data_IF_123518859921
#
_entry.id   IF_123518859921
#
_cell.length_a   1.000
_cell.length_b   1.000
_cell.length_c   1.000
_cell.angle_alpha   90.00
_cell.angle_beta   90.00
_cell.angle_gamma   90.00
#
_symmetry.space_group_name_H-M   'P 1'
#
loop_
_entity.id
_entity.type
_entity.pdbx_description
1 polymer ?
#
# COMPACT_ATOMS: atom_id res chain seq x y z
N UNK A 1 -41.92 13.88 18.20
CA UNK A 1 -40.89 13.19 18.36
C UNK A 1 -40.55 14.60 16.82
N UNK A 2 -39.04 15.03 17.41
CA UNK A 2 -38.52 15.93 16.60
C UNK A 2 -37.00 15.08 16.12
N UNK A 3 -36.80 15.16 14.74
CA UNK A 3 -35.86 14.84 14.89
C UNK A 3 -34.94 15.75 14.50
N UNK A 4 -33.78 16.06 14.92
CA UNK A 4 -32.66 16.76 14.21
C UNK A 4 -31.75 16.63 13.80
N UNK A 5 -31.34 17.19 12.72
CA UNK A 5 -30.34 17.27 11.42
C UNK A 5 -29.46 17.84 12.87
N UNK A 6 -28.22 17.29 12.12
CA UNK A 6 -26.90 17.76 12.74
C UNK A 6 -26.40 18.19 11.62
N UNK A 7 -26.41 19.74 11.18
CA UNK A 7 -26.08 20.15 10.24
C UNK A 7 -24.43 20.96 10.18
N UNK A 8 -23.41 20.45 10.13
CA UNK A 8 -22.55 21.21 10.67
C UNK A 8 -21.94 22.33 9.10
N UNK A 9 -22.15 23.39 9.84
CA UNK A 9 -21.86 25.05 8.99
C UNK A 9 -20.06 25.14 9.14
N UNK A 10 -20.19 25.07 7.78
CA UNK A 10 -18.61 25.48 7.46
C UNK A 10 -18.49 26.82 6.95
N UNK A 11 -17.97 27.97 7.56
CA UNK A 11 -17.42 29.56 7.71
C UNK A 11 -16.04 28.82 6.77
N UNK A 12 -15.91 29.71 5.66
CA UNK A 12 -14.73 30.03 4.69
C UNK A 12 -14.51 31.66 5.07
N UNK A 13 -13.30 31.92 6.08
CA UNK A 13 -12.47 33.45 5.81
C UNK A 13 -10.97 33.25 5.24
N UNK A 14 -10.77 34.17 5.03
CA UNK A 14 -9.34 34.61 4.23
C UNK A 14 -8.52 34.36 5.47
N UNK A 15 -7.71 33.57 5.93
CA UNK A 15 -6.71 33.22 6.96
C UNK A 15 -6.74 31.98 7.97
N UNK A 16 -7.66 30.58 7.74
CA UNK A 16 -7.73 29.72 8.67
C UNK A 16 -9.55 29.52 8.34
N UNK A 17 -9.30 27.84 8.36
CA UNK A 17 -10.67 27.10 8.80
C UNK A 17 -10.99 27.11 10.20
N UNK A 18 -11.46 27.81 10.79
CA UNK A 18 -12.35 28.20 12.08
C UNK A 18 -13.43 26.82 11.86
N UNK A 19 -13.06 25.78 13.18
CA UNK A 19 -14.02 24.75 13.17
C UNK A 19 -14.96 25.78 14.36
N UNK A 20 -16.39 26.05 14.43
CA UNK A 20 -16.92 26.15 14.81
C UNK A 20 -17.37 25.53 15.43
N UNK A 21 -16.88 25.45 16.67
CA UNK A 21 -17.93 24.16 18.04
C UNK A 21 -19.44 25.06 18.01
N UNK A 22 -20.56 24.73 18.10
CA UNK A 22 -21.72 25.42 18.26
C UNK A 22 -21.21 25.50 20.01
N UNK A 23 -21.79 27.24 20.38
CA UNK A 23 -21.74 27.34 21.63
C UNK A 23 -23.09 27.09 21.97
N UNK A 24 -23.46 26.18 22.91
CA UNK A 24 -24.79 26.41 23.48
C UNK A 24 -24.52 26.55 25.03
N UNK A 25 -25.12 27.69 25.23
CA UNK A 25 -25.43 27.88 26.72
C UNK A 25 -24.94 27.03 27.90
N UNK A 26 -23.98 27.11 28.48
CA UNK A 26 -23.83 27.16 30.07
C UNK A 26 -23.10 25.61 30.78
N UNK A 27 -22.30 25.27 29.75
CA UNK A 27 -21.40 23.88 30.38
C UNK A 27 -19.80 24.40 29.88
N UNK A 28 -19.10 23.87 30.53
CA UNK A 28 -17.25 23.79 30.70
C UNK A 28 -17.41 22.46 29.14
N UNK A 29 -17.21 22.29 28.20
CA UNK A 29 -17.25 20.84 27.45
C UNK A 29 -15.92 20.83 27.53
N UNK A 30 -15.13 19.90 28.09
CA UNK A 30 -14.12 19.55 28.19
C UNK A 30 -13.79 18.44 26.92
N UNK A 31 -13.20 19.07 26.03
CA UNK A 31 -12.62 18.39 24.54
C UNK A 31 -12.31 17.03 25.08
N UNK A 32 -12.94 16.13 24.19
CA UNK A 32 -12.26 14.90 24.44
C UNK A 32 -10.99 14.52 23.94
N UNK A 33 -10.35 13.67 24.23
CA UNK A 33 -8.87 12.66 24.36
C UNK A 33 -8.61 13.14 22.71
N UNK A 34 -9.69 12.40 22.21
CA UNK A 34 -9.67 12.22 20.27
C UNK A 34 -9.79 13.58 19.51
N UNK A 35 -11.00 14.34 20.06
CA UNK A 35 -11.06 15.81 19.72
C UNK A 35 -9.25 17.08 19.72
N UNK A 36 -8.99 16.34 20.73
CA UNK A 36 -7.66 17.37 20.95
C UNK A 36 -6.33 16.97 20.39
N UNK A 37 -6.54 15.26 20.05
CA UNK A 37 -5.66 14.79 19.25
C UNK A 37 -5.72 14.93 17.82
N UNK A 38 -7.00 15.37 17.21
CA UNK A 38 -7.18 15.19 15.95
C UNK A 38 -7.08 16.95 15.71
N UNK A 39 -7.65 18.14 16.57
CA UNK A 39 -7.13 18.89 16.54
C UNK A 39 -5.28 19.82 16.88
N UNK A 40 -4.78 18.64 17.53
CA UNK A 40 -3.56 19.20 17.14
C UNK A 40 -2.79 18.36 15.34
N UNK A 41 -2.96 17.07 15.05
CA UNK A 41 -3.08 17.01 13.82
C UNK A 41 -3.68 18.11 12.11
N UNK A 42 -4.71 18.92 12.84
CA UNK A 42 -5.26 19.77 12.02
C UNK A 42 -4.33 20.81 12.18
N UNK A 43 -3.82 21.22 13.06
CA UNK A 43 -2.56 22.52 13.21
C UNK A 43 -1.31 21.89 12.82
N UNK A 44 -1.37 20.82 11.49
CA UNK A 44 -0.09 20.41 11.66
C UNK A 44 0.99 19.99 12.34
N UNK A 45 0.46 19.48 13.50
CA UNK A 45 1.78 19.31 14.62
C UNK A 45 1.65 17.66 14.34
N UNK A 46 2.90 16.89 14.56
CA UNK A 46 2.90 15.58 14.50
C UNK A 46 2.33 15.00 15.72
N UNK A 47 1.65 14.06 15.84
CA UNK A 47 1.18 12.92 16.08
C UNK A 47 2.05 11.86 17.22
N UNK A 48 2.16 12.29 17.89
CA UNK A 48 2.98 10.57 18.84
C UNK A 48 2.45 9.24 19.00
N UNK A 49 3.28 8.66 19.28
CA UNK A 49 3.04 6.93 19.66
C UNK A 49 1.94 7.24 20.67
N UNK A 50 1.39 7.48 21.42
CA UNK A 50 0.69 7.07 22.67
C UNK A 50 -0.84 8.16 22.06
N UNK A 51 -0.91 9.44 21.25
CA UNK A 51 -2.00 10.04 20.00
C UNK A 51 -2.69 9.08 19.15
N UNK A 52 -1.72 8.17 18.79
CA UNK A 52 -1.84 7.53 17.78
C UNK A 52 -2.23 5.77 18.40
N UNK A 53 -2.13 5.19 19.13
CA UNK A 53 -2.42 3.96 20.25
C UNK A 53 -3.82 5.09 20.56
N UNK A 54 -4.17 5.94 20.84
CA UNK A 54 -5.81 6.28 21.74
C UNK A 54 -6.53 6.47 20.27
N UNK A 55 -6.00 7.04 19.13
CA UNK A 55 -6.85 7.37 17.84
C UNK A 55 -7.30 5.84 17.93
N UNK A 56 -6.15 4.53 17.19
CA UNK A 56 -6.66 3.17 17.25
C UNK A 56 -7.18 2.72 18.22
N UNK A 57 -7.55 3.20 19.72
CA UNK A 57 -8.60 2.50 20.67
C UNK A 57 -9.58 3.10 20.45
N UNK A 58 -10.20 4.27 19.80
CA UNK A 58 -11.03 4.90 19.75
C UNK A 58 -12.20 4.39 18.76
N UNK A 59 -13.52 4.24 19.05
CA UNK A 59 -14.53 3.73 18.34
C UNK A 59 -15.22 5.36 17.00
N UNK A 60 -14.76 5.93 17.42
CA UNK A 60 -14.29 7.59 17.01
C UNK A 60 -14.29 7.93 15.32
N UNK A 61 -14.93 6.75 14.53
CA UNK A 61 -14.12 6.46 13.05
C UNK A 61 -14.61 7.27 11.99
N UNK A 62 -15.62 7.99 12.18
CA UNK A 62 -16.53 9.33 11.32
C UNK A 62 -15.37 10.67 11.63
N UNK A 63 -15.45 10.57 12.98
CA UNK A 63 -14.29 12.08 13.39
C UNK A 63 -13.08 11.52 12.82
N UNK A 64 -12.70 10.77 13.01
CA UNK A 64 -11.28 10.55 12.46
C UNK A 64 -11.11 10.41 10.79
N UNK A 65 -12.02 10.05 10.14
CA UNK A 65 -11.89 9.81 8.88
C UNK A 65 -11.92 11.41 8.16
N UNK A 66 -13.06 12.17 9.08
CA UNK A 66 -13.42 13.40 8.78
C UNK A 66 -12.18 14.68 8.45
N UNK A 67 -11.25 14.19 9.67
CA UNK A 67 -10.19 14.79 9.90
C UNK A 67 -9.25 14.69 8.98
N UNK A 68 -8.66 13.36 8.40
CA UNK A 68 -8.24 12.56 7.50
C UNK A 68 -8.45 13.69 6.71
N UNK A 69 -9.52 13.54 5.50
CA UNK A 69 -10.44 13.50 4.67
C UNK A 69 -9.30 15.37 4.61
N UNK A 70 -9.77 16.29 5.21
CA UNK A 70 -9.28 17.55 5.67
C UNK A 70 -7.76 17.79 5.25
N UNK A 71 -7.05 16.57 6.04
CA UNK A 71 -5.77 16.34 5.77
C UNK A 71 -5.17 16.29 4.27
N UNK A 72 -5.92 15.37 3.82
CA UNK A 72 -5.92 15.06 2.48
C UNK A 72 -6.13 15.87 1.30
N UNK A 73 -7.43 16.38 1.59
CA UNK A 73 -7.55 17.77 0.38
C UNK A 73 -6.57 18.39 0.55
N UNK A 74 -5.81 18.86 1.78
CA UNK A 74 -4.59 20.16 2.11
C UNK A 74 -3.31 19.59 1.21
N UNK A 75 -3.24 18.03 1.61
CA UNK A 75 -1.90 17.41 0.50
C UNK A 75 -2.59 17.54 -1.01
N UNK A 76 -3.16 17.11 -1.01
CA UNK A 76 -4.11 17.21 -3.18
C UNK A 76 -5.02 17.74 -2.88
N UNK A 77 -5.14 19.44 -3.25
CA UNK A 77 -5.48 20.01 -3.72
C UNK A 77 -6.67 19.76 -5.10
N UNK A 78 -6.00 18.92 -6.04
CA UNK A 78 -6.31 18.83 -7.27
C UNK A 78 -7.73 17.87 -7.53
N UNK A 79 -8.47 18.49 -8.47
CA UNK A 79 -9.75 17.58 -8.54
C UNK A 79 -9.69 15.99 -8.90
N UNK A 80 -8.88 15.59 -9.24
CA UNK A 80 -8.68 14.20 -9.22
C UNK A 80 -8.22 13.35 -8.10
N UNK A 81 -9.02 12.26 -8.39
CA UNK A 81 -8.05 10.66 -7.85
C UNK A 81 -7.37 9.89 -8.41
N UNK A 82 -5.95 9.22 -8.24
CA UNK A 82 -5.13 8.88 -9.04
C UNK A 82 -5.58 7.01 -9.30
N UNK A 83 -5.22 6.40 -10.32
CA UNK A 83 -4.98 5.24 -10.21
C UNK A 83 -4.17 4.42 -11.03
N UNK A 84 -3.51 3.36 -11.23
CA UNK A 84 -2.51 2.34 -12.14
C UNK A 84 -3.35 1.68 -12.85
N UNK A 85 -2.89 1.38 -14.38
CA UNK A 85 -2.89 -0.08 -14.67
C UNK A 85 -1.99 -0.83 -14.88
N UNK A 86 -1.92 -1.74 -13.97
CA UNK A 86 -1.03 -3.05 -13.46
C UNK A 86 -1.23 -4.27 -13.31
N UNK A 87 -0.51 -4.77 -13.59
CA UNK A 87 -0.90 -6.28 -13.39
C UNK A 87 0.45 -6.88 -12.38
N UNK A 88 -0.28 -7.74 -11.31
CA UNK A 88 0.78 -8.66 -10.63
C UNK A 88 1.06 -9.97 -11.35
N UNK A 89 2.29 -10.28 -11.38
CA UNK A 89 2.90 -11.33 -11.83
C UNK A 89 3.76 -11.96 -10.73
N UNK A 90 3.25 -13.26 -10.61
CA UNK A 90 3.33 -14.45 -9.53
C UNK A 90 4.42 -15.45 -9.78
N UNK A 91 6.07 -15.02 -10.18
CA UNK A 91 7.06 -15.83 -11.34
C UNK A 91 7.19 -17.13 -10.51
N UNK A 92 7.05 -17.69 -9.12
CA UNK A 92 7.16 -18.19 -8.39
C UNK A 92 6.02 -18.34 -7.62
N UNK A 93 5.58 -19.64 -7.07
CA UNK A 93 5.02 -19.75 -5.46
C UNK A 93 5.89 -20.49 -5.00
N UNK A 94 7.05 -21.40 -4.78
CA UNK A 94 8.29 -21.82 -4.44
C UNK A 94 8.93 -20.99 -2.79
N UNK A 95 8.15 -21.28 -1.62
CA UNK A 95 8.63 -20.56 -0.87
C UNK A 95 9.05 -21.28 0.37
N UNK A 96 10.25 -20.95 1.53
CA UNK A 96 10.93 -21.70 2.11
C UNK A 96 10.51 -20.88 3.68
N UNK A 97 9.47 -19.64 3.37
CA UNK A 97 9.43 -19.33 4.68
C UNK A 97 8.26 -19.38 5.66
N UNK A 98 7.07 -20.42 4.68
CA UNK A 98 5.92 -20.70 5.36
C UNK A 98 5.39 -20.19 6.01
N UNK A 99 5.05 -18.37 6.01
CA UNK A 99 4.37 -17.79 6.30
C UNK A 99 2.71 -18.43 6.74
N UNK A 100 2.18 -17.93 7.97
CA UNK A 100 0.81 -18.74 8.27
C UNK A 100 0.03 -18.08 7.71
N UNK A 101 -0.32 -16.77 7.27
CA UNK A 101 -1.00 -16.40 6.34
C UNK A 101 -1.26 -16.03 5.19
N UNK A 102 -0.04 -17.02 5.05
CA UNK A 102 -0.18 -17.52 2.99
C UNK A 102 -0.24 -18.05 2.78
N UNK A 103 -1.69 -18.12 2.05
CA UNK A 103 -2.24 -19.59 1.43
C UNK A 103 -1.48 -19.78 0.13
N UNK A 104 -0.87 -19.29 -0.41
CA UNK A 104 -0.21 -19.04 -2.36
C UNK A 104 0.91 -19.63 -2.21
N UNK A 105 1.41 -19.82 -1.28
CA UNK A 105 3.20 -20.50 -1.43
C UNK A 105 3.02 -22.25 -1.31
N UNK A 106 3.90 -22.58 -1.90
CA UNK A 106 4.34 -24.23 -1.60
C UNK A 106 5.83 -24.18 -1.52
N UNK A 107 5.93 -25.34 -0.89
CA UNK A 107 6.89 -25.75 -0.42
C UNK A 107 8.32 -26.49 -1.26
N UNK A 108 9.61 -26.23 -0.98
CA UNK A 108 10.27 -26.32 -2.20
C UNK A 108 10.17 -28.13 -2.41
N UNK A 109 10.27 -28.80 -3.87
CA UNK A 109 9.85 -29.76 -4.25
C UNK A 109 8.59 -30.14 -3.77
N UNK A 110 7.57 -29.61 -3.49
CA UNK A 110 5.90 -29.40 -3.71
C UNK A 110 5.55 -29.98 -5.12
N UNK A 111 4.92 -30.78 -6.10
CA UNK A 111 4.48 -31.05 -7.18
C UNK A 111 3.54 -29.77 -7.58
N UNK A 112 2.95 -28.90 -6.54
CA UNK A 112 2.26 -27.93 -7.48
C UNK A 112 2.91 -26.67 -7.23
N UNK A 113 4.24 -26.50 -6.88
CA UNK A 113 5.42 -25.62 -7.60
C UNK A 113 5.87 -25.05 -8.45
N UNK A 114 6.14 -24.28 -8.74
CA UNK A 114 6.30 -24.02 -10.49
C UNK A 114 7.26 -22.66 -10.27
N UNK A 115 7.67 -22.32 -11.66
CA UNK A 115 8.49 -21.03 -11.87
C UNK A 115 7.85 -20.79 -12.82
N UNK A 116 7.73 -19.68 -13.38
CA UNK A 116 7.17 -19.05 -14.59
C UNK A 116 8.37 -19.46 -15.43
N UNK A 117 8.09 -20.00 -17.00
CA UNK A 117 9.24 -19.46 -18.05
C UNK A 117 8.98 -17.68 -18.29
N UNK A 118 10.17 -17.47 -18.78
CA UNK A 118 10.52 -16.18 -19.29
C UNK A 118 9.64 -15.74 -20.06
N UNK A 119 8.90 -16.71 -21.08
CA UNK A 119 8.16 -16.77 -22.42
C UNK A 119 6.64 -15.96 -22.02
N UNK A 120 6.40 -16.80 -20.83
CA UNK A 120 4.68 -16.36 -19.88
C UNK A 120 4.96 -15.38 -19.45
N UNK A 121 5.94 -14.96 -18.37
CA UNK A 121 6.47 -13.64 -18.08
C UNK A 121 6.35 -12.83 -18.78
N UNK A 122 6.95 -12.28 -20.20
CA UNK A 122 7.07 -11.67 -21.50
C UNK A 122 5.82 -11.25 -21.94
N UNK A 123 4.89 -12.59 -22.29
CA UNK A 123 3.30 -12.29 -22.99
C UNK A 123 2.09 -11.61 -21.60
N UNK A 124 2.71 -12.15 -20.48
CA UNK A 124 2.01 -11.29 -19.65
C UNK A 124 2.20 -9.62 -19.43
N UNK A 125 3.24 -9.13 -19.47
CA UNK A 125 3.59 -8.24 -19.68
C UNK A 125 3.06 -7.40 -20.69
N UNK A 126 3.31 -8.07 -22.41
CA UNK A 126 2.82 -7.29 -23.57
C UNK A 126 1.31 -7.19 -23.18
N UNK A 127 0.59 -7.97 -22.63
CA UNK A 127 -0.94 -7.68 -22.19
C UNK A 127 -1.17 -6.96 -21.91
N UNK A 128 -0.37 -6.11 -20.43
CA UNK A 128 -0.54 -5.39 -19.81
C UNK A 128 -0.32 -4.15 -20.81
N UNK A 129 0.63 -3.95 -21.69
CA UNK A 129 1.25 -2.71 -22.35
C UNK A 129 0.06 -2.58 -23.12
N UNK A 130 -0.38 -3.50 -23.71
CA UNK A 130 -1.73 -3.75 -24.82
C UNK A 130 -3.11 -2.97 -24.54
N UNK A 131 -3.38 -2.70 -23.12
CA UNK A 131 -4.39 -2.31 -22.40
C UNK A 131 -3.83 -0.29 -21.84
N UNK A 132 -2.63 -0.31 -22.28
CA UNK A 132 -2.26 1.35 -21.63
C UNK A 132 -1.61 0.90 -20.43
N UNK A 133 -1.21 0.13 -20.07
CA UNK A 133 -0.68 -0.44 -18.72
C UNK A 133 0.72 -0.31 -17.97
N UNK A 134 0.82 0.53 -16.90
CA UNK A 134 2.81 0.91 -17.08
C UNK A 134 3.51 0.67 -16.08
N UNK A 135 2.29 -0.38 -15.45
CA UNK A 135 4.06 -1.35 -14.26
C UNK A 135 3.21 -2.68 -13.96
N UNK A 136 4.51 -3.60 -13.95
CA UNK A 136 4.50 -4.56 -13.38
C UNK A 136 4.80 -4.70 -11.76
N UNK A 137 4.05 -5.64 -11.03
CA UNK A 137 4.31 -6.11 -9.53
C UNK A 137 4.26 -7.45 -9.71
N UNK A 138 5.44 -7.57 -9.92
CA UNK A 138 5.98 -8.78 -9.99
C UNK A 138 6.66 -9.32 -8.38
N UNK A 139 6.09 -10.29 -7.89
CA UNK A 139 6.87 -11.00 -6.41
C UNK A 139 6.40 -12.31 -6.52
N UNK A 140 7.24 -12.81 -5.93
CA UNK A 140 6.69 -14.66 -6.21
C UNK A 140 7.55 -15.12 -3.95
N UNK A 141 7.35 -16.28 -3.91
CA UNK A 141 7.72 -16.68 -3.13
C UNK A 141 9.78 -16.48 -2.69
N UNK A 142 10.24 -17.28 -1.81
CA UNK A 142 11.26 -16.50 -1.36
C UNK A 142 12.20 -18.05 -1.95
N UNK A 143 12.24 -18.39 -3.52
CA UNK A 143 12.69 -19.78 -3.68
C UNK A 143 14.13 -20.10 -3.42
N UNK A 144 14.89 -21.21 -2.72
CA UNK A 144 15.86 -21.24 -2.57
C UNK A 144 16.63 -22.01 -3.66
N UNK A 145 15.71 -22.79 -4.64
CA UNK A 145 16.58 -23.06 -6.07
C UNK A 145 16.75 -21.65 -7.02
N UNK A 146 16.42 -20.51 -7.09
CA UNK A 146 16.81 -19.75 -7.75
C UNK A 146 18.06 -19.32 -7.65
N UNK A 147 19.23 -19.23 -8.17
CA UNK A 147 20.63 -18.83 -8.12
C UNK A 147 20.47 -17.14 -8.62
N UNK A 148 21.33 -16.04 -7.61
CA UNK A 148 21.07 -14.95 -7.97
C UNK A 148 20.87 -14.10 -9.43
N UNK A 149 21.99 -14.98 -10.36
CA UNK A 149 21.55 -14.74 -11.32
C UNK A 149 20.39 -14.49 -12.29
N UNK A 150 19.52 -15.48 -11.77
CA UNK A 150 18.26 -15.59 -12.68
C UNK A 150 17.23 -14.45 -12.64
N UNK A 151 17.62 -13.62 -11.50
CA UNK A 151 16.81 -12.19 -11.38
C UNK A 151 17.00 -10.74 -11.90
N UNK A 152 18.62 -11.09 -11.88
CA UNK A 152 19.31 -10.07 -13.13
C UNK A 152 19.14 -10.15 -14.51
N UNK A 153 19.05 -11.73 -14.63
CA UNK A 153 18.78 -12.10 -16.42
C UNK A 153 17.31 -11.86 -16.66
N UNK A 154 16.53 -11.93 -16.04
CA UNK A 154 15.14 -12.27 -16.10
C UNK A 154 14.57 -10.39 -16.10
N UNK A 155 15.14 -9.27 -15.20
CA UNK A 155 15.21 -7.83 -15.20
C UNK A 155 15.79 -7.18 -16.55
N UNK A 156 16.74 -7.76 -16.91
CA UNK A 156 17.25 -7.31 -18.31
C UNK A 156 16.69 -7.78 -19.63
N UNK A 157 16.51 -9.33 -19.44
CA UNK A 157 14.85 -9.65 -20.47
C UNK A 157 14.15 -8.63 -20.50
N UNK A 158 13.72 -8.29 -19.48
CA UNK A 158 12.38 -7.57 -19.17
C UNK A 158 12.72 -6.24 -19.77
N UNK A 159 13.67 -5.81 -18.99
CA UNK A 159 13.69 -4.05 -19.96
C UNK A 159 14.47 -3.84 -21.49
N UNK A 160 15.05 -4.81 -21.94
CA UNK A 160 15.08 -5.11 -23.26
C UNK A 160 14.06 -4.97 -24.18
N UNK A 161 13.15 -5.96 -23.64
CA UNK A 161 12.11 -5.95 -24.32
C UNK A 161 10.82 -5.20 -24.48
N UNK A 162 11.01 -4.55 -22.84
CA UNK A 162 9.32 -3.35 -22.25
C UNK A 162 10.39 -2.74 -21.91
N UNK A 163 10.76 -1.18 -22.52
CA UNK A 163 11.60 -0.37 -21.83
C UNK A 163 11.30 0.44 -21.28
N UNK A 164 9.81 0.76 -21.61
CA UNK A 164 8.65 1.64 -21.00
C UNK A 164 8.23 1.27 -19.51
N UNK A 165 8.10 -0.47 -19.01
CA UNK A 165 7.35 -0.90 -18.39
C UNK A 165 8.06 -0.99 -16.95
N UNK A 166 7.50 -0.02 -15.90
CA UNK A 166 8.09 -0.04 -14.73
C UNK A 166 7.71 -1.29 -13.80
N UNK A 167 9.21 -1.98 -13.28
CA UNK A 167 8.99 -3.39 -12.39
C UNK A 167 9.28 -2.76 -10.97
N UNK A 168 7.89 -2.73 -10.92
CA UNK A 168 7.67 -2.62 -9.27
C UNK A 168 7.78 -3.92 -8.37
N UNK A 169 8.82 -4.40 -8.14
CA UNK A 169 9.09 -6.19 -7.93
C UNK A 169 10.00 -6.06 -6.91
N UNK A 170 9.62 -7.79 -6.45
CA UNK A 170 9.85 -8.44 -5.49
C UNK A 170 9.87 -7.60 -4.21
N UNK A 171 9.72 -8.49 -3.01
CA UNK A 171 9.75 -7.84 -1.16
C UNK A 171 11.09 -7.90 -1.29
N UNK A 172 11.18 -7.36 0.34
CA UNK A 172 12.41 -7.56 1.27
C UNK A 172 13.00 -8.70 1.79
N UNK A 173 11.57 -9.87 1.68
CA UNK A 173 11.86 -11.00 1.96
C UNK A 173 12.46 -11.81 0.81
N UNK A 174 12.10 -11.20 -0.45
CA UNK A 174 13.14 -12.08 -1.63
C UNK A 174 14.27 -11.33 -2.20
N UNK A 175 14.45 -9.99 -1.68
CA UNK A 175 15.87 -9.64 -1.96
C UNK A 175 17.17 -10.23 0.02
N UNK A 176 16.45 -10.33 0.60
CA UNK A 176 17.29 -11.11 2.15
C UNK A 176 17.48 -12.37 1.05
N UNK A 177 16.39 -13.48 0.45
CA UNK A 177 17.07 -14.50 -0.36
C UNK A 177 17.80 -14.58 -1.30
N UNK A 178 18.12 -13.33 -2.19
CA UNK A 178 18.73 -12.80 -3.25
C UNK A 178 19.86 -12.74 -2.48
N UNK A 179 20.36 -12.22 -1.26
CA UNK A 179 21.76 -12.13 -0.75
C UNK A 179 22.47 -13.40 -0.22
N UNK A 180 20.94 -14.39 0.61
CA UNK A 180 21.62 -15.48 0.76
C UNK A 180 21.80 -16.51 -0.10
N UNK A 181 21.75 -16.21 -1.58
CA UNK A 181 21.95 -17.17 -2.24
C UNK A 181 23.06 -16.39 -3.51
N UNK A 182 23.73 -15.71 -3.51
CA UNK A 182 24.46 -14.42 -3.85
C UNK A 182 26.13 -14.62 -4.03
N UNK A 183 26.64 -15.44 -3.37
CA UNK A 183 27.95 -15.89 -3.04
C UNK A 183 28.43 -14.92 -2.33
N UNK A 184 28.09 -14.03 -1.84
CA UNK A 184 28.83 -13.76 -0.44
C UNK A 184 28.67 -12.26 -0.96
N UNK A 185 27.49 -11.61 -1.79
CA UNK A 185 27.29 -10.27 -1.83
C UNK A 185 26.30 -9.65 -0.63
N UNK A 186 27.05 -8.65 -0.48
CA UNK A 186 26.36 -7.61 1.01
C UNK A 186 24.86 -7.03 0.08
N UNK A 187 24.02 -6.90 1.35
CA UNK A 187 22.52 -6.36 1.16
C UNK A 187 22.97 -5.12 -0.22
N UNK A 188 23.78 -4.44 -0.05
CA UNK A 188 23.52 -2.72 -0.73
C UNK A 188 24.57 -3.40 -2.10
N UNK A 189 25.26 -4.23 -2.27
CA UNK A 189 25.46 -5.17 -3.43
C UNK A 189 24.30 -5.33 -4.74
N UNK A 190 23.75 -6.37 -3.48
CA UNK A 190 22.92 -7.42 -4.40
C UNK A 190 21.27 -6.00 -4.56
N UNK A 191 21.22 -5.28 -4.04
CA UNK A 191 20.16 -4.44 -4.35
C UNK A 191 20.48 -3.00 -5.37
N UNK A 192 21.53 -3.06 -5.26
CA UNK A 192 22.53 -1.78 -6.87
C UNK A 192 22.59 -3.06 -7.76
N UNK A 193 23.00 -4.35 -8.06
CA UNK A 193 23.13 -5.50 -9.11
C UNK A 193 21.28 -5.54 -9.57
N UNK A 194 20.53 -5.52 -8.79
CA UNK A 194 18.95 -5.72 -9.21
C UNK A 194 18.69 -4.30 -10.16
N UNK A 195 18.77 -3.36 -9.09
CA UNK A 195 18.36 -1.91 -9.87
C UNK A 195 19.47 -1.51 -11.36
N UNK A 196 20.43 -1.94 -10.85
CA UNK A 196 21.36 -1.99 -12.52
C UNK A 196 20.72 -3.01 -13.61
N UNK A 197 20.32 -3.62 -13.37
CA UNK A 197 19.66 -5.02 -13.91
C UNK A 197 18.16 -4.35 -14.39
N UNK A 198 17.42 -3.64 -13.73
CA UNK A 198 16.41 -3.04 -14.31
C UNK A 198 15.46 -2.99 -13.14
N UNK A 199 15.47 -3.05 -12.20
CA UNK A 199 14.20 -3.11 -11.25
C UNK A 199 14.46 -1.59 -10.92
N UNK A 200 12.98 -0.74 -11.51
CA UNK A 200 12.76 0.67 -10.93
C UNK A 200 12.76 0.95 -9.62
N UNK A 201 11.57 -0.09 -8.48
CA UNK A 201 11.51 0.51 -7.56
C UNK A 201 10.37 -0.91 -7.02
N UNK A 202 10.62 -0.89 -5.23
CA UNK A 202 10.79 -1.86 -4.48
C UNK A 202 9.00 -1.87 -3.79
N UNK A 203 7.89 -2.92 -3.98
CA UNK A 203 7.09 -2.89 -2.93
C UNK A 203 7.00 -3.12 -1.58
N UNK A 204 6.13 -2.53 -0.53
CA UNK A 204 5.88 -2.79 0.66
C UNK A 204 6.03 -4.11 1.37
N UNK A 205 5.14 -4.94 0.40
CA UNK A 205 5.50 -6.58 0.86
C UNK A 205 6.08 -6.55 1.28
N UNK A 206 5.68 -8.01 2.55
CA UNK A 206 6.39 -8.41 3.95
C UNK A 206 6.76 -7.42 4.80
N UNK A 207 6.18 -6.62 4.88
CA UNK A 207 5.92 -5.71 6.27
C UNK A 207 4.77 -5.99 6.75
N UNK A 208 3.74 -6.31 6.67
CA UNK A 208 3.06 -7.12 7.72
C UNK A 208 2.87 -5.88 8.60
N UNK A 209 3.20 -6.56 9.37
CA UNK A 209 3.12 -5.53 11.09
C UNK A 209 5.04 -6.13 11.35
N UNK A 210 5.47 -4.69 11.03
CA UNK A 210 6.67 -4.18 11.59
C UNK A 210 7.06 -4.53 13.00
N UNK A 211 6.73 -5.40 13.54
CA UNK A 211 6.70 -5.55 14.94
C UNK A 211 7.10 -7.44 15.34
N UNK A 212 8.33 -7.38 16.11
CA UNK A 212 8.92 -8.55 15.86
C UNK A 212 7.75 -9.91 17.14
N UNK A 213 7.31 -9.32 17.38
CA UNK A 213 6.35 -10.50 18.60
C UNK A 213 5.25 -10.76 17.54
N UNK A 214 4.74 -9.83 16.58
CA UNK A 214 3.78 -10.39 15.82
C UNK A 214 4.31 -11.11 14.73
N UNK A 215 5.36 -10.92 14.07
CA UNK A 215 6.64 -11.16 13.04
C UNK A 215 6.79 -13.03 13.53
N UNK A 216 6.86 -12.88 14.64
CA UNK A 216 7.31 -14.29 15.15
C UNK A 216 6.04 -15.39 15.17
N UNK A 217 5.09 -15.11 15.64
CA UNK A 217 3.84 -15.37 15.18
C UNK A 217 3.35 -15.64 14.16
N UNK A 218 3.48 -15.17 12.93
CA UNK A 218 2.87 -14.98 11.62
C UNK A 218 3.90 -15.78 10.27
N UNK A 219 5.14 -15.46 10.88
CA UNK A 219 6.19 -15.92 9.77
C UNK A 219 7.59 -16.18 10.46
N UNK A 220 8.04 -17.16 11.52
CA UNK A 220 8.92 -17.21 12.02
C UNK A 220 10.21 -17.07 11.04
N UNK A 221 10.49 -17.70 10.29
CA UNK A 221 11.51 -17.05 9.11
C UNK A 221 12.08 -16.16 8.31
N UNK A 222 10.86 -15.44 8.06
CA UNK A 222 10.72 -14.16 7.32
C UNK A 222 11.70 -12.91 7.90
N UNK A 223 12.42 -13.31 8.84
CA UNK A 223 13.07 -12.63 9.50
C UNK A 223 12.29 -11.35 10.65
N UNK A 224 13.48 -10.16 11.01
CA UNK A 224 12.68 -9.44 11.91
C UNK A 224 12.32 -8.07 10.89
N UNK A 225 11.89 -6.91 11.49
CA UNK A 225 11.00 -6.00 11.09
C UNK A 225 12.25 -4.77 11.08
N UNK A 226 13.61 -5.05 11.52
CA UNK A 226 14.66 -4.69 10.87
C UNK A 226 14.97 -4.69 9.62
N UNK A 227 15.14 -6.19 9.61
CA UNK A 227 15.43 -7.11 7.90
C UNK A 227 15.00 -6.10 7.11
N UNK A 228 13.61 -5.63 7.17
CA UNK A 228 12.45 -5.25 5.76
C UNK A 228 13.06 -4.15 5.74
N UNK A 229 13.27 -3.04 7.21
CA UNK A 229 13.99 -1.74 6.83
C UNK A 229 15.17 -1.67 6.20
N UNK A 230 15.91 -2.16 6.81
CA UNK A 230 17.06 -2.49 6.03
C UNK A 230 17.39 -2.59 4.80
N UNK A 231 16.72 -3.56 4.22
CA UNK A 231 16.17 -3.39 2.90
C UNK A 231 15.92 -2.07 1.69
N UNK A 232 14.69 -2.04 2.58
CA UNK A 232 14.17 -0.26 2.47
C UNK A 232 14.69 0.68 2.23
N UNK A 233 15.34 1.28 3.73
CA UNK A 233 16.33 2.03 3.38
C UNK A 233 17.51 1.89 2.97
N UNK A 234 18.32 0.71 2.24
CA UNK A 234 19.32 0.58 1.23
C UNK A 234 18.83 0.55 -0.19
N UNK A 235 17.57 0.45 -0.28
CA UNK A 235 17.01 1.56 -1.65
C UNK A 235 16.77 2.44 -1.95
N UNK A 236 16.77 3.51 -0.91
CA UNK A 236 16.16 4.69 -0.14
C UNK A 236 17.89 5.38 -0.45
N UNK A 237 18.77 4.82 0.18
CA UNK A 237 20.67 5.01 -0.08
C UNK A 237 20.78 5.21 -1.72
N UNK A 238 20.72 4.36 -2.28
CA UNK A 238 21.00 4.16 -3.39
C UNK A 238 20.01 4.86 -4.49
N UNK A 239 19.23 6.01 -4.41
CA UNK A 239 18.32 6.54 -5.23
C UNK A 239 16.70 5.74 -5.72
N UNK A 240 17.16 4.50 -5.00
CA UNK A 240 15.58 3.60 -5.89
C UNK A 240 14.31 4.06 -4.63
N UNK A 241 13.34 4.56 -5.44
CA UNK A 241 12.01 4.49 -4.08
C UNK A 241 11.24 3.59 -4.01
N UNK A 242 10.52 3.14 -3.35
CA UNK A 242 10.01 2.00 -2.44
C UNK A 242 8.54 2.27 -2.09
N UNK A 243 7.56 1.97 -2.03
CA UNK A 243 6.17 1.70 -1.35
C UNK A 243 6.43 1.03 0.39
N UNK A 244 5.37 1.45 1.34
CA UNK A 244 5.44 1.13 2.65
C UNK A 244 3.43 0.20 2.36
N UNK A 245 3.92 -1.02 3.28
CA UNK A 245 2.25 -1.59 3.48
C UNK A 245 2.78 -1.44 4.69
N UNK A 246 1.26 -2.00 5.25
CA UNK A 246 0.95 -2.60 6.34
C UNK A 246 -0.72 -3.86 6.61
N UNK A 247 -0.51 -4.84 7.14
CA UNK A 247 -1.50 -5.63 6.66
C UNK A 247 -2.08 -5.96 8.53
N UNK A 248 -3.09 -5.29 8.93
CA UNK A 248 -4.31 -5.25 9.70
C UNK A 248 -5.00 -7.36 10.27
N UNK A 249 -4.81 -7.40 11.13
CA UNK A 249 -5.66 -8.22 11.36
C UNK A 249 -4.80 -9.75 11.75
N UNK A 250 -3.57 -9.37 12.29
CA UNK A 250 -2.72 -10.58 12.58
C UNK A 250 -2.25 -11.10 13.59
N UNK A 251 -3.71 -10.29 14.63
CA UNK A 251 -3.32 -10.64 15.98
C UNK A 251 -2.10 -9.42 16.75
N UNK A 252 -2.20 -8.67 16.35
CA UNK A 252 -1.28 -7.18 16.47
C UNK A 252 -2.01 -6.51 17.53
N UNK A 253 -1.50 -5.71 19.08
CA UNK A 253 -2.29 -4.74 19.36
C UNK A 253 -2.10 -3.50 18.84
N UNK A 254 -2.89 -2.52 19.45
CA UNK A 254 -2.72 -1.45 18.41
C UNK A 254 -1.67 -0.42 18.67
N UNK A 255 -1.03 -0.96 20.10
CA UNK A 255 0.48 -0.17 19.95
C UNK A 255 1.15 -0.93 19.01
N UNK A 256 1.28 -1.76 18.45
CA UNK A 256 2.07 -2.53 17.16
C UNK A 256 1.79 -1.91 16.11
N UNK A 257 0.84 -1.31 15.44
CA UNK A 257 -0.10 -1.15 14.60
C UNK A 257 0.46 0.59 14.63
N UNK A 258 0.18 1.18 15.79
CA UNK A 258 0.94 2.67 15.85
C UNK A 258 2.24 2.68 15.81
N UNK A 259 3.62 1.82 16.46
CA UNK A 259 4.90 1.74 15.84
C UNK A 259 5.08 1.15 14.63
N UNK A 260 4.70 0.51 14.41
CA UNK A 260 4.32 0.29 12.62
C UNK A 260 4.45 2.01 11.94
N UNK A 261 3.72 2.84 11.95
CA UNK A 261 3.22 3.78 10.98
C UNK A 261 4.59 4.75 11.62
N UNK A 262 5.01 4.65 13.21
CA UNK A 262 6.13 5.51 13.41
C UNK A 262 7.77 4.94 13.22
N UNK A 263 7.99 3.66 12.64
CA UNK A 263 8.94 3.30 12.11
C UNK A 263 8.80 3.72 10.85
N UNK A 264 7.65 3.26 9.74
CA UNK A 264 7.87 3.74 8.35
C UNK A 264 8.05 5.37 8.48
N UNK A 265 7.44 6.13 9.40
CA UNK A 265 7.82 7.90 9.14
C UNK A 265 9.24 8.29 9.80
N UNK A 266 9.70 7.47 10.51
CA UNK A 266 11.30 7.92 11.05
C UNK A 266 11.92 7.33 9.62
N UNK A 267 12.07 6.39 8.90
CA UNK A 267 12.21 5.71 7.88
C UNK A 267 12.32 6.82 7.05
N UNK A 268 11.01 7.69 6.52
CA UNK A 268 11.07 8.74 5.59
C UNK A 268 11.34 9.91 6.15
N UNK A 269 11.43 10.28 6.75
CA UNK A 269 12.41 11.28 7.87
C UNK A 269 13.93 10.79 7.91
N UNK A 270 14.45 10.21 7.95
CA UNK A 270 15.80 9.75 7.46
C UNK A 270 15.77 10.21 6.01
N UNK A 271 15.33 9.49 5.13
CA UNK A 271 15.52 9.75 3.52
C UNK A 271 15.32 11.27 3.21
N UNK A 272 14.36 11.93 3.92
CA UNK A 272 14.53 13.49 3.50
C UNK A 272 15.92 14.10 3.89
N UNK A 273 15.79 14.09 5.09
CA UNK A 273 16.84 14.27 6.05
C UNK A 273 18.40 14.36 5.31
N UNK A 274 18.80 13.30 4.75
CA UNK A 274 20.26 12.85 3.96
C UNK A 274 19.62 13.04 2.66
N UNK A 275 18.79 13.14 1.81
CA UNK A 275 18.66 14.50 0.34
C UNK A 275 18.88 13.44 -0.27
N UNK A 276 18.91 11.49 -0.51
CA UNK A 276 18.78 11.13 -1.06
C UNK A 276 18.04 11.14 -2.94
N UNK A 277 18.98 10.75 -3.68
CA UNK A 277 18.41 10.55 -5.32
C UNK A 277 16.82 9.44 -4.92
N UNK A 278 16.30 9.18 -4.16
CA UNK A 278 15.40 8.55 -3.45
C UNK A 278 13.97 9.62 -2.97
N UNK A 279 13.19 9.79 -3.68
CA UNK A 279 11.91 10.46 -2.71
C UNK A 279 11.30 9.29 -1.40
N UNK A 280 12.01 7.95 -1.32
CA UNK A 280 11.86 7.11 0.00
C UNK A 280 10.58 6.22 -0.67
N UNK A 281 9.38 6.43 0.27
CA UNK A 281 8.02 5.97 0.44
C UNK A 281 6.92 6.67 -0.20
N UNK A 282 6.95 6.84 -2.07
CA UNK A 282 5.77 7.47 -2.96
C UNK A 282 4.66 7.16 -2.22
N UNK A 283 4.37 5.83 -1.31
CA UNK A 283 2.85 5.31 -0.72
C UNK A 283 3.21 4.80 -0.39
N UNK A 284 2.04 4.74 0.78
CA UNK A 284 1.49 3.82 2.08
C UNK A 284 0.26 2.89 2.00
N UNK A 285 0.04 1.82 1.81
CA UNK A 285 -0.98 0.95 1.39
C UNK A 285 -1.44 0.04 2.83
N UNK A 286 -2.40 0.42 3.29
CA UNK A 286 -3.18 -0.39 4.32
C UNK A 286 -4.12 -1.57 3.75
N UNK A 287 -3.67 -2.93 4.04
CA UNK A 287 -4.63 -4.23 3.79
C UNK A 287 -4.99 -5.07 5.03
N UNK A 288 -5.97 -5.73 5.00
CA UNK A 288 -6.46 -6.94 5.70
C UNK A 288 -6.29 -8.05 5.33
N UNK A 289 -6.02 -8.49 6.56
CA UNK A 289 -5.61 -10.11 6.58
C UNK A 289 -6.85 -11.08 6.12
N UNK A 290 -6.81 -12.06 5.06
CA UNK A 290 -7.98 -12.60 4.51
C UNK A 290 -7.67 -14.21 4.73
N UNK A 291 -8.10 -14.69 5.76
CA UNK A 291 -8.30 -16.44 6.82
C UNK A 291 -8.49 -17.45 5.91
N UNK A 292 -9.10 -17.10 4.52
CA UNK A 292 -9.18 -18.91 4.12
C UNK A 292 -7.98 -19.50 3.57
N UNK A 293 -7.94 -20.52 3.42
CA UNK A 293 -7.08 -21.41 3.08
C UNK A 293 -5.53 -21.39 3.71
N UNK A 294 -5.27 -20.22 4.96
CA UNK A 294 -4.83 -20.48 5.42
C UNK A 294 -4.66 -21.40 7.00
N UNK A 295 -3.35 -21.26 7.80
CA UNK A 295 -2.84 -21.50 8.93
C UNK A 295 -3.19 -20.99 10.23
N UNK A 296 -3.71 -19.68 9.61
CA UNK A 296 -3.97 -18.34 10.81
C UNK A 296 -5.03 -18.67 11.03
N UNK A 297 -6.05 -19.00 12.23
CA UNK A 297 -7.06 -19.09 12.35
C UNK A 297 -7.62 -17.65 13.08
N UNK A 298 -7.76 -16.94 12.69
CA UNK A 298 -7.99 -15.69 12.62
C UNK A 298 -9.94 -15.16 11.81
N UNK A 299 -10.70 -14.16 12.44
CA UNK A 299 -11.29 -13.36 11.81
C UNK A 299 -11.10 -12.24 10.77
N UNK A 300 -11.83 -12.09 9.68
CA UNK A 300 -11.66 -10.67 8.93
C UNK A 300 -11.58 -9.50 9.18
N UNK A 301 -11.29 -8.69 8.87
CA UNK A 301 -11.17 -7.30 9.44
C UNK A 301 -12.67 -6.39 9.02
N UNK A 302 -13.23 -5.83 9.66
CA UNK A 302 -14.43 -4.94 9.58
C UNK A 302 -14.34 -3.80 8.54
N UNK A 303 -14.72 -3.47 7.81
CA UNK A 303 -14.81 -1.99 6.87
C UNK A 303 -14.17 -0.92 8.02
N UNK A 304 -15.17 -0.44 8.76
CA UNK A 304 -15.03 0.07 9.90
C UNK A 304 -13.59 0.39 10.53
N UNK A 305 -12.47 -0.83 10.88
CA UNK A 305 -10.96 -0.94 11.18
C UNK A 305 -10.44 -1.08 9.99
N UNK A 306 -10.91 -1.11 8.36
CA UNK A 306 -9.59 -0.73 7.85
C UNK A 306 -9.76 0.47 7.60
N UNK A 307 -11.16 1.31 7.49
CA UNK A 307 -10.86 3.03 7.40
C UNK A 307 -10.96 3.76 8.48
N UNK A 308 -10.49 3.17 9.75
CA UNK A 308 -10.09 3.87 10.66
C UNK A 308 -8.28 3.72 10.17
N UNK A 309 -7.82 2.79 10.14
CA UNK A 309 -6.51 2.48 9.84
C UNK A 309 -5.60 3.55 9.10
N UNK A 310 -6.80 3.44 7.26
CA UNK A 310 -6.71 4.31 6.63
C UNK A 310 -6.35 5.74 6.93
N UNK A 311 -7.68 6.24 7.81
CA UNK A 311 -7.78 7.40 8.21
C UNK A 311 -6.57 7.69 9.40
N UNK A 312 -6.27 7.10 10.40
CA UNK A 312 -4.92 6.55 11.15
C UNK A 312 -3.72 7.13 10.51
N UNK A 313 -3.60 6.43 9.24
CA UNK A 313 -2.24 6.63 8.11
C UNK A 313 -2.04 7.50 8.18
N UNK A 314 -3.02 8.48 7.44
CA UNK A 314 -3.11 9.55 6.68
C UNK A 314 -2.66 11.01 7.81
N UNK A 315 -3.21 10.69 9.33
CA UNK A 315 -3.11 11.61 10.40
C UNK A 315 -1.61 11.27 10.83
N UNK A 316 -1.15 10.38 10.60
CA UNK A 316 0.47 10.07 11.05
C UNK A 316 1.15 10.39 10.23
N UNK A 317 1.51 9.67 8.95
CA UNK A 317 2.41 9.54 8.33
C UNK A 317 2.15 11.19 7.30
N UNK A 318 2.46 11.92 8.12
CA UNK A 318 3.17 13.35 7.56
C UNK A 318 3.74 13.77 6.47
N UNK A 319 4.81 13.36 6.32
CA UNK A 319 5.38 12.97 5.18
C UNK A 319 5.55 12.04 4.07
N UNK A 320 4.63 11.27 3.92
CA UNK A 320 4.42 10.27 2.95
C UNK A 320 3.20 10.87 2.04
N UNK A 321 3.42 11.49 0.93
CA UNK A 321 2.42 12.20 0.32
C UNK A 321 1.04 11.05 -0.16
N UNK A 322 1.28 9.96 -0.54
CA UNK A 322 0.25 9.30 -1.13
C UNK A 322 -0.38 8.25 -0.31
N UNK A 323 -1.30 8.06 0.07
CA UNK A 323 -2.20 6.70 0.69
C UNK A 323 -2.99 5.97 -0.49
N UNK A 324 -2.90 4.97 -0.47
CA UNK A 324 -3.46 4.00 -1.54
C UNK A 324 -4.21 3.26 -1.25
N UNK A 325 -5.89 3.29 -1.45
CA UNK A 325 -6.89 1.75 -1.25
C UNK A 325 -6.22 0.70 -1.62
N UNK A 326 -7.33 -0.33 -1.18
CA UNK A 326 -6.87 -1.30 -0.90
C UNK A 326 -7.90 -2.10 -1.02
N UNK A 327 -8.77 -2.08 -2.13
CA UNK A 327 -9.88 -2.30 -2.93
C UNK A 327 -10.39 -4.22 -2.69
N UNK A 328 -9.13 -4.56 -3.12
CA UNK A 328 -8.69 -6.59 -3.28
C UNK A 328 -9.29 -6.96 -2.18
N UNK A 329 -8.70 -6.39 -1.03
CA UNK A 329 -9.38 -7.26 0.09
C UNK A 329 -10.67 -6.99 0.95
N UNK A 330 -11.13 -5.40 0.60
CA UNK A 330 -12.01 -4.44 0.96
C UNK A 330 -13.43 -4.67 0.01
N UNK A 331 -13.04 -4.41 -1.05
CA UNK A 331 -13.98 -4.37 -1.80
C UNK A 331 -14.19 -3.34 -2.34
N UNK A 332 -14.37 -2.58 -3.82
CA UNK A 332 -14.62 -1.58 -4.52
C UNK A 332 -15.15 -0.39 -4.07
N UNK A 333 -16.16 -0.90 -3.33
CA UNK A 333 -17.28 0.17 -2.14
C UNK A 333 -16.58 0.49 -1.17
N UNK A 334 -15.76 0.01 -0.45
CA UNK A 334 -14.84 0.29 0.75
C UNK A 334 -13.87 1.16 -0.11
N UNK A 335 -13.11 0.38 -0.99
CA UNK A 335 -12.31 1.31 -2.00
C UNK A 335 -12.84 2.79 -2.17
N UNK A 336 -13.70 2.76 -3.10
CA UNK A 336 -14.39 4.68 -3.25
C UNK A 336 -14.65 4.92 -1.59
N UNK A 337 -14.85 4.09 -0.81
CA UNK A 337 -15.24 5.13 1.05
C UNK A 337 -13.74 5.71 1.41
N UNK A 338 -12.70 4.76 1.00
CA UNK A 338 -11.13 5.11 1.99
C UNK A 338 -11.03 6.67 0.69
N UNK A 339 -11.47 7.04 0.16
CA UNK A 339 -11.02 8.10 -0.41
C UNK A 339 -11.62 9.35 0.36
N UNK A 340 -12.43 9.03 0.88
CA UNK A 340 -13.27 10.20 1.94
C UNK A 340 -12.82 9.82 3.37
N UNK A 341 -11.93 9.35 3.58
CA UNK A 341 -10.54 8.50 4.88
C UNK A 341 -9.49 8.46 4.66
N UNK A 342 -8.73 9.77 3.75
CA UNK A 342 -7.67 9.89 3.87
C UNK A 342 -6.57 9.71 2.61
N UNK A 343 -7.29 8.45 1.96
CA UNK A 343 -7.00 7.86 0.36
C UNK A 343 -6.88 8.76 -0.49
N UNK A 344 -5.87 8.83 -1.10
CA UNK A 344 -6.14 9.89 -2.54
C UNK A 344 -5.98 9.21 -3.85
N UNK A 345 -5.55 7.93 -3.55
CA UNK A 345 -5.16 6.52 -4.82
C UNK A 345 -6.14 5.96 -4.51
N UNK A 346 -6.95 5.18 -5.80
CA UNK A 346 -7.70 4.08 -5.77
C UNK A 346 -6.74 2.85 -6.01
N UNK A 347 -5.89 2.68 -6.31
CA UNK A 347 -4.66 1.70 -6.36
C UNK A 347 -4.39 1.15 -7.72
N UNK A 348 -4.54 -0.40 -7.93
CA UNK A 348 -3.91 -0.77 -9.52
C UNK A 348 -5.37 -1.35 -9.69
N UNK A 349 -5.21 -1.24 -10.69
CA UNK A 349 -6.67 -2.30 -11.50
C UNK A 349 -6.20 -3.74 -11.02
N UNK A 350 -5.21 -4.35 -10.95
CA UNK A 350 -4.67 -5.64 -10.66
C UNK A 350 -5.09 -6.83 -11.50
N UNK A 351 -4.98 -6.93 -12.90
CA UNK A 351 -5.15 -7.43 -13.85
C UNK A 351 -5.49 -8.46 -13.50
N UNK A 352 -3.98 -9.08 -12.64
CA UNK A 352 -4.27 -10.42 -12.26
C UNK A 352 -3.68 -10.34 -10.74
N UNK A 353 -4.35 -11.22 -10.03
CA UNK A 353 -4.13 -11.12 -8.65
C UNK A 353 -4.36 -12.92 -7.91
N UNK A 354 -3.60 -13.58 -7.82
CA UNK A 354 -3.26 -14.92 -7.20
C UNK A 354 -3.07 -15.16 -5.55
N UNK A 355 -2.31 -13.97 -5.13
CA UNK A 355 -2.05 -14.03 -3.85
C UNK A 355 -2.60 -14.45 -2.67
N UNK A 356 -3.77 -12.91 -2.55
CA UNK A 356 -4.96 -12.73 -1.55
C UNK A 356 -5.60 -13.40 -2.37
N UNK A 357 -6.41 -14.12 -3.56
CA UNK A 357 -7.61 -14.71 -4.32
C UNK A 357 -7.21 -16.11 -3.44
N UNK A 358 -5.98 -16.54 -3.30
CA UNK A 358 -5.55 -18.00 -2.64
C UNK A 358 -5.95 -17.82 -1.36
N UNK A 359 -6.28 -16.65 -0.87
CA UNK A 359 -6.84 -16.77 0.90
C UNK A 359 -8.10 -15.98 0.46
N UNK A 360 -9.09 -16.48 -0.34
CA UNK A 360 -10.24 -15.94 -0.88
C UNK A 360 -11.15 -14.86 -0.36
N UNK A 361 -10.13 -13.70 -1.36
CA UNK A 361 -10.41 -12.70 -1.71
C UNK A 361 -11.06 -12.55 -3.30
N UNK A 362 -11.93 -12.04 -3.27
CA UNK A 362 -12.98 -12.49 -4.75
C UNK A 362 -12.78 -11.10 -5.43
N UNK A 363 -12.79 -10.19 -5.09
CA UNK A 363 -13.36 -8.95 -6.06
C UNK A 363 -12.47 -8.92 -6.88
N UNK A 364 -12.88 -8.15 -8.21
CA UNK A 364 -12.16 -8.06 -9.56
C UNK A 364 -13.16 -6.61 -9.69
N UNK A 365 -11.96 -5.83 -10.06
CA UNK A 365 -12.82 -4.41 -10.67
C UNK A 365 -12.01 -4.05 -12.21
N UNK A 366 -12.61 -3.49 -13.08
CA UNK A 366 -12.04 -3.43 -13.94
C UNK A 366 -11.88 -1.67 -14.41
N UNK A 367 -11.21 -1.37 -15.22
CA UNK A 367 -11.10 0.08 -15.55
C UNK A 367 -11.94 1.03 -15.85
N UNK A 368 -13.21 0.48 -16.55
CA UNK A 368 -14.53 1.37 -16.11
C UNK A 368 -15.12 1.42 -14.75
N UNK A 369 -15.23 0.44 -14.06
CA UNK A 369 -15.89 0.52 -12.19
C UNK A 369 -14.48 1.54 -11.69
N UNK A 370 -13.54 1.28 -12.14
CA UNK A 370 -12.34 2.03 -11.13
C UNK A 370 -12.93 4.05 -11.90
N UNK A 371 -12.95 4.16 -12.81
CA UNK A 371 -13.50 5.56 -13.50
C UNK A 371 -15.10 5.60 -13.05
N UNK A 372 -15.67 4.69 -12.91
CA UNK A 372 -17.28 5.02 -12.19
C UNK A 372 -17.42 5.20 -10.81
N UNK A 373 -16.07 5.00 -9.87
CA UNK A 373 -16.07 4.78 -8.60
C UNK A 373 -15.22 6.07 -8.05
N UNK A 374 -14.46 6.41 -8.88
CA UNK A 374 -14.39 8.07 -8.64
C UNK A 374 -15.10 8.94 -8.82
N UNK A 375 -15.64 8.79 -9.85
CA UNK A 375 -16.57 9.96 -10.46
C UNK A 375 -17.95 9.83 -9.09
N UNK A 376 -18.10 9.03 -8.85
CA UNK A 376 -19.05 8.97 -7.63
C UNK A 376 -18.43 9.50 -6.42
N UNK A 377 -17.07 9.45 -6.18
CA UNK A 377 -16.33 10.19 -5.37
C UNK A 377 -16.52 11.40 -4.84
N UNK A 378 -17.04 12.39 -6.46
CA UNK A 378 -17.05 13.84 -6.73
C UNK A 378 -15.44 14.24 -7.66
N UNK A 379 -14.67 13.44 -7.87
CA UNK A 379 -13.38 13.36 -8.65
C UNK A 379 -12.81 12.84 -10.13
N UNK A 380 -12.30 13.59 -10.75
CA UNK A 380 -11.92 13.48 -11.61
C UNK A 380 -10.60 12.21 -12.12
N UNK A 381 -11.42 10.77 -12.32
CA UNK A 381 -10.11 9.69 -12.79
C UNK A 381 -9.13 10.17 -13.66
N UNK A 382 -7.76 9.69 -12.26
CA UNK A 382 -6.38 9.79 -13.05
C UNK A 382 -5.46 8.54 -13.07
N UNK A 383 -5.39 8.25 -14.79
CA UNK A 383 -4.17 7.50 -14.74
C UNK A 383 -2.86 8.35 -14.24
N UNK A 384 -2.33 7.18 -13.41
CA UNK A 384 -0.58 7.66 -13.12
C UNK A 384 0.35 6.21 -13.47
N UNK A 385 1.48 6.92 -13.62
CA UNK A 385 2.81 6.18 -13.23
C UNK A 385 3.01 5.51 -12.16
N UNK A 386 4.18 4.20 -11.20
CA UNK A 386 4.61 4.45 -10.21
C UNK A 386 5.21 5.32 -9.03
N UNK A 387 5.81 6.80 -10.12
CA UNK A 387 6.54 7.74 -9.63
C UNK A 387 5.25 8.53 -9.18
N UNK A 388 3.83 8.42 -9.17
CA UNK A 388 2.52 9.20 -9.48
C UNK A 388 2.73 10.22 -10.15
N UNK A 389 3.42 10.16 -11.28
CA UNK A 389 3.41 11.26 -12.78
C UNK A 389 1.94 10.64 -13.15
N UNK A 390 0.93 11.67 -13.90
CA UNK A 390 0.17 11.83 -14.45
C UNK A 390 0.15 11.79 -15.50
N UNK A 391 -0.21 10.37 -16.22
CA UNK A 391 -0.12 10.29 -17.62
C UNK A 391 -2.02 10.44 -18.19
N UNK A 392 -2.73 10.42 -17.46
CA UNK A 392 -3.95 10.81 -18.19
C UNK A 392 -4.93 11.03 -17.39
N UNK A 393 -5.81 12.11 -17.81
CA UNK A 393 -7.25 12.63 -17.16
C UNK A 393 -8.46 11.53 -18.05
N UNK A 394 -9.29 11.35 -17.49
CA UNK A 394 -10.63 10.72 -17.42
C UNK A 394 -11.31 11.51 -17.68
N UNK A 395 -12.27 12.79 -17.67
CA UNK A 395 -13.11 13.55 -18.07
C UNK A 395 -14.18 12.67 -19.15
N UNK A 396 -15.39 13.59 -18.72
CA UNK A 396 -16.50 12.73 -19.60
C UNK A 396 -16.37 12.53 -21.00
N UNK A 397 -15.80 13.34 -21.71
CA UNK A 397 -15.55 12.98 -23.04
C UNK A 397 -14.53 12.05 -23.56
N UNK A 398 -13.68 11.36 -22.27
CA UNK A 398 -11.82 10.79 -22.25
C UNK A 398 -12.27 9.32 -22.97
N UNK A 399 -12.07 8.53 -24.29
CA UNK A 399 -11.98 7.05 -24.38
C UNK A 399 -11.77 6.07 -23.51
N UNK A 400 -11.97 5.30 -22.70
CA UNK A 400 -12.29 4.48 -21.69
C UNK A 400 -10.84 3.48 -22.65
N UNK A 401 -9.98 3.10 -21.82
CA UNK A 401 -8.83 2.15 -22.40
C UNK A 401 -9.44 0.85 -22.48
N UNK A 402 -9.04 -0.18 -23.49
CA UNK A 402 -9.43 -1.53 -23.30
C UNK A 402 -9.36 -2.34 -21.56
N UNK A 403 -10.54 -3.20 -21.55
CA UNK A 403 -10.55 -3.81 -20.88
C UNK A 403 -9.35 -4.86 -20.86
N UNK A 404 -8.74 -5.35 -20.00
CA UNK A 404 -7.97 -6.77 -20.31
C UNK A 404 -9.35 -7.83 -19.83
N UNK A 405 -9.29 -8.84 -21.02
CA UNK A 405 -10.41 -9.72 -20.78
C UNK A 405 -9.34 -11.05 -20.42
N UNK A 406 -9.80 -11.64 -18.92
CA UNK A 406 -8.67 -13.00 -18.90
C UNK A 406 -9.46 -13.93 -20.00
N UNK A 407 -8.27 -14.53 -20.75
CA UNK A 407 -8.91 -15.36 -21.39
C UNK A 407 -8.65 -16.76 -20.41
N UNK A 408 -10.59 -17.38 -19.54
CA UNK A 408 -10.60 -18.28 -18.89
C UNK A 408 -9.70 -19.89 -19.44
#
# INVERSE_FOLDING_TARGET
MRCYSHDLLFANKPGGIVVLFSLYEGGFFTMSTVDRILDKALRGERLDLEDTIQLFESDEVDKIGAAANVIMKRMHPEPYRTFVIGRNVNYTNVCDVYCRFCAFYRRPGSEEGYVLPDEVIFQKIKETEDVDGTEILMQGGTNPNLPFSYYTDLLKAIKERFPNITMHSFSPAEIMKMVEVSDGLTLEEVVRAIHEAGLDSLPGGGAEILDDRTRRKISRLKGSWRDWMDVMQTAHRIGMNTTATMVIGLGESMEERALHLMRVREAQDECIANKYDSEGFLAFIPWTFQPDNTNLKLERQTPQEYLKTVAISRLVLDNIKNIQSSWVTMGPEIGKKSLEFGCNDFGSTMIEENVVSSAGATYKVNIESILRLIRESGYIPAQRNTRYEILRMFDEESIVPKDFVMQN
#
